data_IF_087517205591
#
_entry.id   IF_087517205591
#
_cell.length_a   1.000
_cell.length_b   1.000
_cell.length_c   1.000
_cell.angle_alpha   90.00
_cell.angle_beta   90.00
_cell.angle_gamma   90.00
#
_symmetry.space_group_name_H-M   'P 1'
#
loop_
_entity.id
_entity.type
_entity.pdbx_description
1 polymer ?
#
# COMPACT_ATOMS: atom_id res chain seq x y z
N UNK A 1 2.97 -26.94 -9.56
CA UNK A 1 2.51 -26.51 -9.37
C UNK A 1 2.32 -25.45 -9.19
N UNK A 2 2.20 -25.33 -8.77
CA UNK A 2 1.16 -24.57 -8.93
C UNK A 2 1.42 -23.30 -8.20
N UNK A 3 1.46 -22.88 -8.52
CA UNK A 3 1.39 -21.61 -8.07
C UNK A 3 0.32 -20.89 -7.65
N UNK A 4 0.30 -21.05 -8.03
CA UNK A 4 -0.92 -21.07 -7.89
C UNK A 4 -1.19 -20.09 -7.26
N UNK A 5 -2.57 -19.19 -7.95
CA UNK A 5 -2.53 -17.59 -7.36
C UNK A 5 -3.98 -18.17 -6.53
N UNK A 6 -4.06 -17.04 -5.64
CA UNK A 6 -5.15 -17.61 -4.62
C UNK A 6 -5.97 -16.39 -4.03
N UNK A 7 -7.15 -16.76 -3.40
CA UNK A 7 -8.02 -15.67 -2.40
C UNK A 7 -7.52 -15.16 -1.53
N UNK A 8 -6.38 -15.82 -1.14
CA UNK A 8 -6.01 -15.42 0.57
C UNK A 8 -5.22 -14.88 0.23
N UNK A 9 -5.30 -13.82 0.99
CA UNK A 9 -3.88 -12.40 0.70
C UNK A 9 -2.70 -13.10 1.87
N UNK A 10 -2.64 -14.37 2.28
CA UNK A 10 -1.86 -15.21 3.16
C UNK A 10 -0.45 -15.26 2.22
N UNK A 11 -1.21 -15.76 0.55
CA UNK A 11 -0.32 -15.97 -0.27
C UNK A 11 0.83 -14.85 -0.64
N UNK A 12 0.51 -14.25 -0.61
CA UNK A 12 1.52 -12.92 -0.67
C UNK A 12 2.68 -12.81 0.38
N UNK A 13 3.85 -13.09 -0.24
CA UNK A 13 5.24 -12.60 0.21
C UNK A 13 6.16 -11.14 0.00
N UNK A 14 6.14 -10.81 -1.28
CA UNK A 14 6.49 -9.59 -1.32
C UNK A 14 5.45 -8.89 -2.32
N UNK A 15 5.69 -7.45 -2.36
CA UNK A 15 4.88 -6.33 -2.85
C UNK A 15 5.77 -5.71 -3.36
N UNK A 16 5.40 -5.04 -4.57
CA UNK A 16 6.07 -3.85 -5.59
C UNK A 16 5.34 -2.90 -5.37
N UNK A 17 5.70 -1.85 -5.13
CA UNK A 17 4.72 -0.41 -4.84
C UNK A 17 6.32 0.76 -5.63
N UNK A 18 5.49 1.67 -6.30
CA UNK A 18 6.18 2.71 -6.42
C UNK A 18 6.02 3.39 -5.25
N UNK A 19 7.58 4.23 -5.76
CA UNK A 19 7.46 5.24 -4.43
C UNK A 19 6.77 6.43 -4.60
N UNK A 20 6.48 6.86 -5.79
CA UNK A 20 5.41 8.09 -5.78
C UNK A 20 4.08 7.57 -5.44
N UNK A 21 3.52 6.04 -5.86
CA UNK A 21 2.71 6.30 -5.28
C UNK A 21 2.23 6.02 -3.75
N UNK A 22 3.20 5.98 -2.96
CA UNK A 22 2.96 5.60 -1.19
C UNK A 22 2.99 7.21 -1.10
N UNK A 23 3.69 8.09 -1.74
CA UNK A 23 3.81 9.55 -1.45
C UNK A 23 2.37 9.94 -1.97
N UNK A 24 1.82 9.84 -3.14
CA UNK A 24 0.28 10.56 -3.84
C UNK A 24 -0.30 10.26 -2.81
N UNK A 25 -0.61 8.45 -2.21
CA UNK A 25 -1.32 8.59 -1.20
C UNK A 25 -1.39 9.11 0.14
N UNK A 26 -0.10 9.53 0.74
CA UNK A 26 0.34 10.02 1.83
C UNK A 26 -0.42 11.42 1.52
N UNK A 27 -0.36 12.14 0.76
CA UNK A 27 -0.62 14.08 0.51
C UNK A 27 -1.93 13.57 0.44
N UNK A 28 -2.67 12.86 -0.27
CA UNK A 28 -3.99 12.58 -0.78
C UNK A 28 -5.30 12.65 0.63
N UNK A 29 -4.61 11.75 1.64
CA UNK A 29 -5.24 11.43 3.05
C UNK A 29 -4.65 12.78 3.74
N UNK A 30 -3.87 13.55 3.48
CA UNK A 30 -3.41 14.76 4.62
C UNK A 30 -4.47 15.55 3.99
N UNK A 31 -4.85 15.53 2.09
CA UNK A 31 -5.53 16.58 1.83
C UNK A 31 -7.46 16.08 1.87
N UNK A 32 -7.54 15.85 2.82
CA UNK A 32 -9.16 15.17 2.99
C UNK A 32 -9.29 13.69 1.95
N UNK A 33 -8.86 13.50 1.37
CA UNK A 33 -9.05 11.82 0.86
C UNK A 33 -8.26 10.68 1.33
N UNK A 34 -9.11 10.81 2.96
CA UNK A 34 -8.79 9.66 3.77
C UNK A 34 -9.01 7.88 2.95
N UNK A 35 -9.80 7.58 2.27
CA UNK A 35 -10.29 6.83 1.05
C UNK A 35 -9.00 6.73 -0.07
N UNK A 36 -7.64 7.30 0.17
CA UNK A 36 -6.64 6.75 -0.35
C UNK A 36 -5.97 5.70 -0.47
N UNK A 37 -5.72 4.74 -0.78
CA UNK A 37 -4.83 3.48 -0.24
C UNK A 37 -3.88 3.12 -1.48
N UNK A 38 -2.98 2.14 -1.07
CA UNK A 38 -2.22 1.03 -2.11
C UNK A 38 -3.41 -0.02 -1.93
N UNK A 39 -3.94 -0.51 -3.26
CA UNK A 39 -4.76 -1.70 -3.69
C UNK A 39 -3.78 -2.69 -3.83
N UNK A 40 -4.09 -4.05 -3.29
CA UNK A 40 -3.73 -5.27 -3.99
C UNK A 40 -5.08 -6.06 -4.74
N UNK A 41 -5.06 -6.39 -6.14
CA UNK A 41 -6.24 -6.73 -6.52
C UNK A 41 -5.88 -8.56 -6.45
N UNK A 42 -6.88 -9.50 -6.22
CA UNK A 42 -7.04 -10.73 -5.92
C UNK A 42 -7.16 -11.21 -7.34
N UNK A 43 -6.42 -12.14 -7.92
CA UNK A 43 -6.16 -13.24 -7.38
C UNK A 43 -4.53 -12.75 -6.87
N UNK A 44 -4.31 -13.72 -5.88
CA UNK A 44 -2.98 -13.37 -5.05
C UNK A 44 -1.97 -14.25 -5.19
N UNK A 45 -0.63 -13.77 -5.53
CA UNK A 45 0.59 -14.88 -5.86
C UNK A 45 1.42 -14.25 -5.05
N UNK A 46 2.72 -15.18 -5.02
CA UNK A 46 3.76 -14.93 -4.15
C UNK A 46 4.22 -13.21 -4.60
N UNK A 47 4.27 -12.63 -5.28
CA UNK A 47 4.56 -11.04 -5.78
C UNK A 47 3.61 -10.84 -6.06
N UNK A 48 3.21 -9.61 -5.86
CA UNK A 48 1.67 -8.40 -6.13
C UNK A 48 2.45 -7.03 -6.38
N UNK A 49 1.71 -6.71 -7.05
CA UNK A 49 1.78 -4.80 -7.31
C UNK A 49 0.90 -4.05 -6.94
N UNK A 50 1.04 -3.29 -5.46
CA UNK A 50 0.29 -2.52 -4.79
C UNK A 50 0.29 -1.33 -6.02
N UNK A 51 -0.91 -0.08 -5.90
CA UNK A 51 -1.05 0.56 -6.86
C UNK A 51 -2.21 1.77 -6.27
N UNK A 52 -1.80 2.75 -6.45
CA UNK A 52 -2.99 4.05 -5.53
C UNK A 52 -4.02 3.88 -6.24
N UNK A 53 -4.88 3.93 -5.32
CA UNK A 53 -6.37 3.79 -5.37
C UNK A 53 -7.33 4.73 -4.47
N UNK A 54 -8.22 5.37 -4.99
CA UNK A 54 -9.17 6.13 -3.92
C UNK A 54 -10.67 5.32 -4.33
N UNK A 55 -10.60 4.41 -2.55
CA UNK A 55 -11.94 4.01 -2.47
C UNK A 55 -13.24 5.16 -3.02
N UNK A 56 -14.03 3.97 -3.27
CA UNK A 56 -15.65 4.71 -3.75
C UNK A 56 -15.41 5.28 -4.76
N UNK A 57 -14.25 5.84 -5.53
CA UNK A 57 -14.24 6.32 -6.81
C UNK A 57 -14.82 5.22 -8.32
N UNK A 58 -14.87 4.55 -8.23
CA UNK A 58 -15.68 3.74 -8.81
C UNK A 58 -16.69 2.74 -8.56
N UNK A 59 -17.33 2.42 -9.32
CA UNK A 59 -18.51 1.82 -8.52
C UNK A 59 -17.78 0.17 -8.51
N UNK A 60 -18.96 -0.43 -7.86
CA UNK A 60 -18.45 -1.51 -7.33
C UNK A 60 -18.34 -2.28 -7.90
N UNK A 61 -17.55 -2.94 -8.55
CA UNK A 61 -17.32 -4.18 -8.98
C UNK A 61 -16.74 -5.43 -7.78
N UNK A 62 -17.84 -5.65 -6.88
CA UNK A 62 -17.47 -6.07 -5.79
C UNK A 62 -17.33 -7.67 -6.05
N UNK A 63 -16.84 -8.34 -6.71
CA UNK A 63 -16.80 -9.51 -7.06
C UNK A 63 -15.83 -10.24 -6.32
N UNK A 64 -14.53 -8.98 -6.55
CA UNK A 64 -13.09 -9.36 -5.78
C UNK A 64 -12.74 -8.47 -4.45
N UNK A 65 -12.14 -9.44 -3.78
CA UNK A 65 -11.99 -8.84 -2.69
C UNK A 65 -10.64 -8.27 -2.02
N UNK A 66 -10.29 -6.90 -2.57
CA UNK A 66 -9.06 -6.69 -2.70
C UNK A 66 -8.52 -6.48 -1.79
N UNK A 67 -7.25 -6.23 -1.24
CA UNK A 67 -6.25 -5.88 -0.22
C UNK A 67 -5.98 -4.04 -0.30
N UNK A 68 -6.93 -3.48 0.78
CA UNK A 68 -6.15 -1.85 0.70
C UNK A 68 -5.78 -1.72 1.96
N UNK A 69 -4.25 -1.44 1.45
CA UNK A 69 -3.38 -0.58 2.54
C UNK A 69 -2.85 0.83 2.68
N UNK A 70 -3.48 1.51 3.59
CA UNK A 70 -2.89 2.62 4.27
C UNK A 70 -1.79 2.81 3.87
N UNK A 71 -0.96 4.13 3.39
CA UNK A 71 0.36 4.12 3.29
C UNK A 71 1.17 4.74 4.04
N UNK A 72 0.45 4.75 5.22
CA UNK A 72 1.28 4.71 6.19
C UNK A 72 2.05 3.66 7.13
N UNK A 73 1.45 2.36 6.40
CA UNK A 73 1.95 0.84 6.47
C UNK A 73 3.61 0.96 5.80
N UNK A 74 3.55 1.40 4.92
CA UNK A 74 5.24 2.10 4.67
C UNK A 74 6.13 2.43 5.30
N UNK A 75 6.04 3.19 6.26
CA UNK A 75 6.16 4.27 7.35
C UNK A 75 6.83 3.52 8.41
N UNK A 76 7.81 4.19 9.00
CA UNK A 76 7.94 3.77 10.77
C UNK A 76 6.97 4.59 11.63
N UNK A 77 6.96 3.61 12.86
CA UNK A 77 5.44 4.04 13.33
C UNK A 77 5.88 6.06 13.77
N UNK A 78 5.25 6.81 13.92
CA UNK A 78 5.09 8.14 14.33
C UNK A 78 5.91 8.75 13.41
N UNK A 79 5.91 8.67 11.94
CA UNK A 79 6.88 9.31 10.69
C UNK A 79 5.87 10.30 10.82
N UNK A 80 6.56 12.08 10.41
CA UNK A 80 5.89 12.87 11.01
C UNK A 80 4.84 13.12 9.40
N UNK A 81 3.88 14.06 9.71
CA UNK A 81 2.45 14.08 8.93
C UNK A 81 3.28 14.77 7.71
N UNK A 82 2.59 15.02 6.38
CA UNK A 82 2.69 15.90 5.26
C UNK A 82 2.01 17.34 6.00
N UNK A 83 3.41 18.58 5.63
CA UNK A 83 3.51 19.62 6.66
C UNK A 83 2.99 20.85 5.49
N UNK A 84 1.84 20.51 4.28
CA UNK A 84 1.61 21.25 3.53
C UNK A 84 2.39 22.40 3.07
N UNK A 85 3.87 22.94 3.97
CA UNK A 85 4.90 23.81 3.21
C UNK A 85 6.08 23.05 3.71
N UNK A 86 6.96 22.83 2.85
CA UNK A 86 8.20 22.09 2.81
C UNK A 86 7.81 20.98 2.78
N UNK A 87 7.20 20.47 1.59
CA UNK A 87 7.05 19.54 1.30
C UNK A 87 8.15 18.56 0.44
N UNK A 88 8.69 19.28 -0.08
CA UNK A 88 10.07 18.42 -0.58
C UNK A 88 10.98 17.83 0.21
N UNK A 89 11.06 18.63 1.72
CA UNK A 89 11.82 17.96 2.48
C UNK A 89 10.96 16.42 2.89
N UNK A 90 9.76 16.80 3.38
CA UNK A 90 9.32 15.87 4.04
C UNK A 90 8.89 14.69 2.83
N UNK A 91 8.91 14.90 1.35
CA UNK A 91 8.83 13.88 0.70
C UNK A 91 10.64 13.17 0.25
N UNK A 92 11.20 13.82 0.99
CA UNK A 92 12.46 12.98 0.62
C UNK A 92 12.54 12.34 1.71
N UNK A 93 12.16 13.01 3.28
CA UNK A 93 12.58 11.90 4.36
C UNK A 93 11.69 10.45 3.83
N UNK A 94 10.53 10.89 3.58
CA UNK A 94 9.31 9.70 3.17
C UNK A 94 10.21 8.55 1.91
N UNK A 95 11.29 8.85 1.19
CA UNK A 95 11.79 8.40 0.50
C UNK A 95 13.03 7.83 0.90
N UNK A 96 13.49 7.70 1.84
CA UNK A 96 14.68 7.35 2.97
C UNK A 96 14.17 6.74 4.31
N UNK A 97 12.84 6.62 4.40
CA UNK A 97 12.74 6.01 5.51
C UNK A 97 11.29 5.05 5.19
N UNK A 98 11.08 4.48 3.64
CA UNK A 98 10.32 3.15 3.82
C UNK A 98 10.61 1.49 3.51
N UNK A 99 9.93 1.19 4.42
CA UNK A 99 10.23 0.27 5.57
C UNK A 99 10.32 -0.68 4.23
N UNK A 100 11.28 -2.09 4.31
CA UNK A 100 11.60 -3.20 3.67
C UNK A 100 10.07 -4.15 4.11
N UNK A 101 9.89 -4.31 5.03
CA UNK A 101 8.57 -5.09 5.68
C UNK A 101 7.55 -4.24 5.69
N UNK A 102 6.49 -5.04 5.19
CA UNK A 102 4.79 -4.45 6.32
C UNK A 102 4.41 -5.28 6.86
N UNK A 103 3.39 -5.10 7.44
CA UNK A 103 2.49 -5.58 7.61
C UNK A 103 0.83 -5.20 7.09
N UNK A 104 0.09 -6.09 7.09
CA UNK A 104 -1.23 -5.52 6.96
C UNK A 104 -2.10 -6.63 7.00
N UNK A 105 -3.34 -6.54 7.12
CA UNK A 105 -4.70 -7.45 7.64
C UNK A 105 -4.84 -8.32 6.74
N UNK A 106 -4.73 -9.37 6.83
CA UNK A 106 -5.22 -10.24 6.39
C UNK A 106 -6.34 -11.05 6.67
N UNK A 107 -7.24 -11.97 6.23
CA UNK A 107 -8.57 -12.54 6.90
C UNK A 107 -8.41 -13.01 7.55
N UNK A 108 -7.77 -13.80 8.25
CA UNK A 108 -6.95 -14.55 8.96
C UNK A 108 -5.83 -14.04 10.05
N UNK A 109 -5.76 -12.90 10.13
CA UNK A 109 -5.10 -12.14 11.14
C UNK A 109 -3.68 -11.56 9.99
N UNK A 110 -2.46 -10.48 10.70
CA UNK A 110 -1.74 -9.89 10.28
C UNK A 110 -0.95 -10.55 8.77
N UNK A 111 -0.47 -10.24 8.15
CA UNK A 111 0.08 -10.76 7.11
C UNK A 111 1.25 -10.00 6.77
N UNK A 112 2.59 -11.11 7.01
CA UNK A 112 3.87 -9.74 6.74
C UNK A 112 4.78 -9.67 5.07
N UNK A 113 4.95 -9.24 4.36
CA UNK A 113 5.68 -8.75 3.30
C UNK A 113 6.81 -8.14 3.25
N UNK A 114 7.75 -8.62 2.15
CA UNK A 114 8.50 -7.68 1.88
C UNK A 114 8.29 -6.67 0.71
N UNK A 115 8.74 -5.57 0.49
CA UNK A 115 8.41 -4.42 -0.45
C UNK A 115 9.61 -4.11 -0.93
N UNK A 116 9.59 -3.88 -2.39
CA UNK A 116 10.37 -3.56 -3.45
C UNK A 116 9.69 -2.12 -3.85
N UNK A 117 10.43 -1.48 -3.64
CA UNK A 117 10.04 0.12 -4.43
C UNK A 117 10.57 0.13 -5.53
N UNK A 118 9.54 0.48 -6.52
CA UNK A 118 9.68 1.34 -7.83
C UNK A 118 10.24 2.67 -7.95
N UNK A 119 10.99 2.84 -8.87
CA UNK A 119 10.96 3.87 -9.26
C UNK A 119 12.59 4.64 -7.99
#
# INVERSE_FOLDING_TARGET
MSDSESDDPEAIRSLAVTTEDVIAALEARQRGRRDAVLRVTPPFAGRMRARLHVEGAEGGYADDDPIHIHPEAFLPEGFPRFPGRGAERWRSRVRTSLQERIEFDGSDGPVRVRVRYLG
#
